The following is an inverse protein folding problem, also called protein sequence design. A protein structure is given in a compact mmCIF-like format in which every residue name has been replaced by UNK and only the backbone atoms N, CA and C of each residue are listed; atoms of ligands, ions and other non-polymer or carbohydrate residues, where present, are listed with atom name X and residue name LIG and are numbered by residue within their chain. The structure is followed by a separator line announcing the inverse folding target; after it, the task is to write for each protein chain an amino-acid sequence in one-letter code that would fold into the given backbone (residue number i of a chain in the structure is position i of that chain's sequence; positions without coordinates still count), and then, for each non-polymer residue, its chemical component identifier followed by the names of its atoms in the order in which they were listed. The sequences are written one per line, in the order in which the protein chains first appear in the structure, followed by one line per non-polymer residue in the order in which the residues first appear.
data_IF_186023195834
#
_entry.id   IF_186023195834
#
_cell.length_a   1.000
_cell.length_b   1.000
_cell.length_c   1.000
_cell.angle_alpha   90.00
_cell.angle_beta   90.00
_cell.angle_gamma   90.00
#
_symmetry.space_group_name_H-M   'P 1'
#
loop_
_entity.id
_entity.type
_entity.pdbx_description
1 polymer ?
#
# COMPACT_ATOMS: atom_id res chain seq x y z
N UNK A 1 -3.92 -10.18 -11.48
CA UNK A 1 -3.17 -8.76 -10.93
C UNK A 1 -3.71 -8.12 -9.67
N UNK A 2 -4.94 -7.61 -10.15
CA UNK A 2 -5.87 -6.74 -9.56
C UNK A 2 -6.32 -7.65 -8.36
N UNK A 3 -6.82 -8.61 -8.51
CA UNK A 3 -7.10 -9.51 -7.58
C UNK A 3 -5.83 -10.77 -6.61
N UNK A 4 -5.16 -10.11 -6.73
CA UNK A 4 -3.74 -10.53 -6.02
C UNK A 4 -3.42 -9.66 -4.85
N UNK A 5 -3.63 -8.05 -5.59
CA UNK A 5 -3.46 -6.64 -4.82
C UNK A 5 -4.64 -6.71 -3.79
N UNK A 6 -6.18 -7.05 -4.57
CA UNK A 6 -7.33 -6.99 -3.41
C UNK A 6 -6.94 -8.21 -2.36
N UNK A 7 -6.15 -9.26 -2.72
CA UNK A 7 -6.44 -10.42 -1.48
C UNK A 7 -5.26 -9.88 -0.78
N UNK A 8 -4.06 -9.59 -1.02
CA UNK A 8 -2.72 -9.12 0.15
C UNK A 8 -3.92 -7.70 1.02
N UNK A 9 -4.44 -7.00 0.18
CA UNK A 9 -4.86 -5.76 1.19
C UNK A 9 -6.05 -6.53 2.44
N UNK A 10 -7.11 -7.02 1.59
CA UNK A 10 -7.86 -8.18 2.59
C UNK A 10 -7.57 -8.97 3.87
N UNK A 11 -6.04 -9.68 3.65
CA UNK A 11 -5.32 -10.10 4.67
C UNK A 11 -5.07 -8.94 6.14
N UNK A 12 -5.21 -7.84 6.09
CA UNK A 12 -4.89 -6.88 6.84
C UNK A 12 -5.52 -5.23 6.25
N UNK A 13 -6.84 -5.51 5.97
CA UNK A 13 -7.67 -4.31 5.74
C UNK A 13 -7.50 -2.79 6.87
N UNK A 14 -7.14 -2.66 7.84
CA UNK A 14 -7.08 -1.59 8.79
C UNK A 14 -5.88 -1.36 8.95
N UNK A 15 -4.97 -2.23 8.19
CA UNK A 15 -3.21 -1.44 7.84
C UNK A 15 -2.95 -0.54 7.08
N UNK A 16 -2.22 0.57 7.28
CA UNK A 16 -1.75 1.20 6.47
C UNK A 16 -0.80 0.63 5.55
N UNK A 17 -1.10 0.75 4.39
CA UNK A 17 -0.49 0.71 2.55
C UNK A 17 0.90 1.57 2.78
N UNK A 18 1.68 1.47 1.64
CA UNK A 18 2.69 2.37 1.23
C UNK A 18 2.89 1.78 0.14
N UNK A 19 2.52 2.70 -1.03
CA UNK A 19 2.18 2.28 -2.79
C UNK A 19 3.59 3.31 -2.97
N UNK A 20 4.62 2.25 -3.41
CA UNK A 20 5.51 2.50 -4.32
C UNK A 20 6.07 2.13 -5.34
N UNK A 21 5.45 2.28 -6.60
CA UNK A 21 5.21 1.24 -7.72
C UNK A 21 6.45 1.17 -8.50
N UNK A 22 6.73 -0.53 -8.29
CA UNK A 22 5.98 -1.57 -9.06
C UNK A 22 5.18 -2.12 -7.30
N UNK A 23 5.62 -2.11 -6.26
CA UNK A 23 5.58 -2.32 -4.66
C UNK A 23 4.36 -1.31 -4.09
N UNK A 24 3.55 -2.69 -2.85
CA UNK A 24 2.87 -2.06 -1.77
C UNK A 24 2.98 -2.99 -0.91
N UNK A 25 3.38 -2.00 0.27
CA UNK A 25 4.02 -2.76 1.57
C UNK A 25 3.12 -2.23 2.66
N UNK A 26 3.34 -2.80 3.77
CA UNK A 26 2.73 -3.18 4.80
C UNK A 26 3.19 -2.93 5.84
N UNK A 27 3.14 -2.60 7.17
CA UNK A 27 4.38 -3.08 8.53
C UNK A 27 3.33 -4.36 9.11
N UNK A 28 4.49 -5.41 9.18
CA UNK A 28 3.82 -6.73 10.21
C UNK A 28 3.22 -6.61 11.39
N UNK A 29 3.48 -5.25 11.98
CA UNK A 29 2.93 -4.97 13.23
C UNK A 29 2.93 -3.80 13.02
N UNK A 30 1.87 -3.13 13.99
CA UNK A 30 1.31 -1.63 13.99
C UNK A 30 2.62 -1.02 14.49
N UNK A 31 3.56 -1.71 15.42
CA UNK A 31 4.69 -1.45 16.60
C UNK A 31 5.96 -1.27 15.82
N UNK A 32 5.87 -2.16 14.64
CA UNK A 32 7.22 -2.49 13.92
C UNK A 32 7.91 -1.30 12.84
N UNK A 33 8.33 -0.41 12.85
CA UNK A 33 8.68 1.13 12.18
C UNK A 33 10.31 0.77 11.67
N UNK A 34 10.61 -0.57 12.25
CA UNK A 34 12.07 -1.01 11.40
C UNK A 34 11.98 -1.80 10.14
N UNK A 35 12.64 -1.48 8.80
CA UNK A 35 12.77 -2.26 7.84
C UNK A 35 12.66 -3.46 7.22
N UNK A 36 12.84 -4.45 8.50
CA UNK A 36 13.18 -5.91 8.67
C UNK A 36 11.71 -6.49 9.15
N UNK A 37 10.34 -5.62 9.37
CA UNK A 37 9.13 -5.92 9.41
C UNK A 37 7.72 -5.94 8.53
N UNK A 38 9.03 -5.67 7.37
CA UNK A 38 7.70 -4.74 6.29
C UNK A 38 7.58 -6.29 5.56
N UNK A 39 5.91 -6.21 5.09
CA UNK A 39 5.61 -7.22 4.10
C UNK A 39 5.05 -6.64 2.96
N UNK A 40 5.66 -7.37 1.62
CA UNK A 40 5.46 -6.03 0.48
C UNK A 40 4.74 -6.84 -0.55
N UNK A 41 4.01 -6.12 -1.69
CA UNK A 41 3.69 -7.35 -2.72
C UNK A 41 4.37 -6.55 -3.80
N UNK A 42 4.75 -7.37 -4.70
CA UNK A 42 5.33 -6.85 -6.07
C UNK A 42 4.11 -6.58 -7.06
N UNK A 43 3.58 -5.94 -7.83
CA UNK A 43 2.55 -6.13 -8.51
C UNK A 43 3.02 -5.64 -9.74
N UNK A 44 2.96 -6.13 -10.97
CA UNK A 44 3.12 -6.09 -12.18
C UNK A 44 2.43 -4.55 -12.93
N UNK A 45 1.35 -3.98 -12.09
CA UNK A 45 0.62 -3.09 -12.85
C UNK A 45 1.40 -1.68 -12.00
N UNK A 46 1.52 -0.66 -13.34
CA UNK A 46 1.75 0.66 -13.45
C UNK A 46 1.36 1.84 -11.91
N UNK A 47 1.60 2.61 -11.53
CA UNK A 47 1.19 3.38 -10.14
C UNK A 47 -0.07 3.94 -10.38
N UNK A 48 -0.54 4.26 -11.50
CA UNK A 48 -1.86 4.58 -11.91
C UNK A 48 -2.70 3.85 -11.41
N UNK A 49 -2.71 2.68 -12.16
CA UNK A 49 -3.46 1.36 -12.24
C UNK A 49 -3.93 0.61 -10.51
N UNK A 50 -2.10 1.16 -9.85
CA UNK A 50 -2.62 0.58 -8.52
C UNK A 50 -3.15 1.10 -7.87
N UNK A 51 -3.12 2.78 -7.78
CA UNK A 51 -3.76 3.79 -7.55
C UNK A 51 -5.34 3.68 -7.28
N UNK A 52 -6.00 3.59 -8.57
CA UNK A 52 -7.03 3.25 -8.73
C UNK A 52 -7.70 1.78 -8.71
N UNK A 53 -7.33 1.11 -8.21
CA UNK A 53 -7.49 -0.09 -7.86
C UNK A 53 -7.50 -0.67 -6.22
N UNK A 54 -6.68 0.48 -5.31
CA UNK A 54 -6.76 0.38 -4.14
C UNK A 54 -7.94 1.76 -3.52
N UNK A 55 -8.28 2.63 -4.09
CA UNK A 55 -9.36 4.09 -4.45
C UNK A 55 -10.48 2.75 -4.72
N UNK A 56 -10.72 2.10 -5.38
CA UNK A 56 -11.80 0.81 -5.57
C UNK A 56 -11.93 -0.02 -4.83
N UNK A 57 -11.12 -0.08 -3.79
CA UNK A 57 -11.29 -1.45 -2.38
C UNK A 57 -11.42 -0.51 -1.35
N UNK A 58 -11.88 0.67 -1.49
CA UNK A 58 -12.05 1.46 -0.44
C UNK A 58 -10.93 2.35 0.54
N UNK A 59 -9.71 2.64 -0.05
CA UNK A 59 -8.86 3.36 0.90
C UNK A 59 -8.64 4.08 0.41
N UNK A 60 -8.11 5.39 1.11
CA UNK A 60 -8.11 6.23 0.75
C UNK A 60 -6.22 6.78 0.84
N UNK A 61 -5.77 7.18 -0.78
CA UNK A 61 -4.35 7.52 -0.81
C UNK A 61 -3.67 8.89 -0.57
N UNK A 62 -2.71 9.06 -0.08
CA UNK A 62 -1.94 10.48 0.07
C UNK A 62 -0.85 10.53 -0.34
N UNK A 63 -0.22 11.64 -0.62
CA UNK A 63 0.77 11.68 -0.56
C UNK A 63 1.88 11.95 0.92
N UNK A 64 2.97 11.41 0.67
CA UNK A 64 3.92 11.31 2.21
C UNK A 64 4.03 12.89 2.45
N UNK A 65 3.93 13.35 3.86
CA UNK A 65 4.04 14.48 4.34
C UNK A 65 5.34 15.16 3.73
N UNK A 66 6.56 13.93 3.82
CA UNK A 66 7.73 14.21 3.52
C UNK A 66 8.25 14.67 2.47
N UNK A 67 8.62 16.10 1.81
CA UNK A 67 8.47 16.17 0.46
C UNK A 67 9.30 15.81 0.02
N UNK A 68 10.67 15.34 0.45
CA UNK A 68 11.19 14.32 -0.80
C UNK A 68 10.88 12.64 -1.07
N UNK A 69 9.84 12.29 -0.07
CA UNK A 69 9.17 11.30 -0.52
C UNK A 69 7.77 11.28 -1.48
N UNK A 70 8.15 10.63 -2.91
CA UNK A 70 7.03 10.50 -3.60
C UNK A 70 5.74 9.39 -3.39
N UNK A 71 6.16 8.63 -2.39
CA UNK A 71 5.62 7.37 -2.08
C UNK A 71 3.71 8.12 -1.61
N UNK A 72 3.24 7.19 -1.80
CA UNK A 72 1.66 7.24 -1.55
C UNK A 72 1.49 6.39 -0.51
N UNK A 73 0.49 6.68 0.93
CA UNK A 73 0.48 6.04 2.11
C UNK A 73 -1.32 6.23 2.08
N UNK A 74 -1.70 4.85 1.96
CA UNK A 74 -3.57 4.61 1.92
C UNK A 74 -3.59 4.12 3.07
N UNK A 75 -5.06 4.44 3.06
CA UNK A 75 -5.34 3.56 4.56
C UNK A 75 -6.99 3.53 4.44
N UNK A 76 -7.85 2.77 4.95
CA UNK A 76 -9.25 2.20 4.63
C UNK A 76 -9.71 3.72 5.26
N UNK A 77 -10.92 3.92 4.23
CA UNK A 77 -12.14 4.31 4.73
C UNK A 77 -12.92 3.98 5.60
#
# INVERSE_FOLDING_TARGET
EEERLAAFVAEAPNAEYVLDAPLLCRPRSSQQKDARGTTCLRSSLDAKSMFARMQALGFFCQLSPEPENTQLICRRL
#
